data_IF_148208133829
#
_entry.id   IF_148208133829
#
_cell.length_a   1.000
_cell.length_b   1.000
_cell.length_c   1.000
_cell.angle_alpha   90.00
_cell.angle_beta   90.00
_cell.angle_gamma   90.00
#
_symmetry.space_group_name_H-M   'P 1'
#
loop_
_entity.id
_entity.type
_entity.pdbx_description
1 polymer ?
#
# COMPACT_ATOMS: atom_id res chain seq x y z
N UNK A 1 -33.25 17.62 56.26
CA UNK A 1 -33.07 18.30 55.36
C UNK A 1 -32.49 17.52 54.50
N UNK A 2 -32.91 16.83 53.17
CA UNK A 2 -32.41 16.17 52.30
C UNK A 2 -32.09 16.82 51.18
N UNK A 3 -30.90 16.58 50.89
CA UNK A 3 -30.42 17.47 48.98
C UNK A 3 -30.29 15.52 48.22
N UNK A 4 -30.99 15.34 47.43
CA UNK A 4 -30.97 14.54 46.82
C UNK A 4 -30.24 14.90 45.25
N UNK A 5 -29.23 14.00 45.31
CA UNK A 5 -28.18 14.15 43.93
C UNK A 5 -28.46 12.74 43.76
N UNK A 6 -29.25 12.74 42.41
CA UNK A 6 -29.60 11.40 41.24
C UNK A 6 -28.38 11.28 40.71
N UNK A 7 -27.68 10.44 41.26
CA UNK A 7 -26.59 10.00 40.00
C UNK A 7 -26.69 9.49 39.21
N UNK A 8 -27.07 9.84 37.91
CA UNK A 8 -27.17 9.52 36.52
C UNK A 8 -26.40 8.08 36.22
N UNK A 9 -26.99 7.14 36.00
CA UNK A 9 -26.29 5.64 35.83
C UNK A 9 -26.49 5.62 34.09
N UNK A 10 -24.79 6.03 33.85
CA UNK A 10 -24.40 5.98 32.36
C UNK A 10 -24.52 4.64 32.51
N UNK A 11 -25.34 4.00 31.72
CA UNK A 11 -25.41 2.73 31.45
C UNK A 11 -24.21 2.17 30.50
N UNK A 12 -23.72 1.45 30.62
CA UNK A 12 -22.45 1.03 29.90
C UNK A 12 -22.84 0.54 28.63
N UNK A 13 -22.59 0.89 27.44
CA UNK A 13 -23.42 0.03 26.10
C UNK A 13 -22.23 -1.11 25.99
N UNK A 14 -21.96 -2.20 26.47
CA UNK A 14 -21.03 -3.07 25.83
C UNK A 14 -21.62 -3.22 25.04
N UNK A 15 -21.10 -2.97 23.98
CA UNK A 15 -20.81 -3.50 22.60
C UNK A 15 -19.89 -5.10 22.54
N UNK A 16 -20.96 -6.14 22.25
CA UNK A 16 -19.89 -7.49 22.47
C UNK A 16 -19.56 -7.41 20.50
N UNK A 17 -18.57 -7.05 20.78
CA UNK A 17 -17.89 -7.29 19.12
C UNK A 17 -16.08 -7.66 19.23
N UNK A 18 -16.58 -8.96 19.72
CA UNK A 18 -15.28 -10.29 20.49
C UNK A 18 -14.00 -10.48 18.67
N UNK A 19 -13.55 -9.77 18.34
CA UNK A 19 -12.16 -9.79 18.18
C UNK A 19 -11.12 -9.03 18.64
N UNK A 20 -10.21 -9.41 19.45
CA UNK A 20 -9.15 -9.27 19.41
C UNK A 20 -8.25 -8.45 19.03
N UNK A 21 -7.21 -7.49 19.21
CA UNK A 21 -6.47 -6.66 17.98
C UNK A 21 -6.00 -7.54 17.04
N UNK A 22 -6.57 -7.48 15.42
CA UNK A 22 -5.74 -8.46 14.40
C UNK A 22 -4.45 -8.07 14.41
N UNK A 23 -4.03 -9.23 14.46
CA UNK A 23 -1.93 -9.41 14.26
C UNK A 23 -1.99 -9.23 12.65
N UNK A 24 -1.47 -8.32 12.09
CA UNK A 24 -1.04 -8.47 10.70
C UNK A 24 0.31 -8.73 10.42
N UNK A 25 0.38 -10.08 10.38
CA UNK A 25 2.26 -10.34 9.99
C UNK A 25 2.73 -9.05 8.71
N UNK A 26 4.01 -8.72 9.49
CA UNK A 26 4.87 -7.96 8.69
C UNK A 26 5.53 -8.89 7.45
N UNK A 27 5.34 -7.98 6.30
CA UNK A 27 6.02 -8.78 4.68
C UNK A 27 6.69 -7.81 4.61
N UNK A 28 7.97 -8.27 4.41
CA UNK A 28 8.73 -7.85 4.15
C UNK A 28 9.24 -7.78 2.08
N UNK A 29 8.87 -6.53 1.63
CA UNK A 29 8.33 -6.64 0.41
C UNK A 29 9.72 -7.05 -0.77
N UNK A 30 10.39 -7.44 -1.73
CA UNK A 30 11.27 -7.36 -2.64
C UNK A 30 10.69 -6.85 -4.02
N UNK A 31 11.58 -5.62 -4.33
CA UNK A 31 11.53 -4.67 -5.92
C UNK A 31 11.70 -5.76 -6.45
N UNK A 32 10.62 -6.18 -7.51
CA UNK A 32 10.74 -6.47 -9.31
C UNK A 32 10.88 -5.30 -9.80
N UNK A 33 12.18 -4.94 -10.38
CA UNK A 33 12.64 -4.42 -11.58
C UNK A 33 11.87 -4.94 -12.57
N UNK A 34 11.46 -3.56 -13.58
CA UNK A 34 11.85 -3.89 -15.15
C UNK A 34 13.61 -3.98 -15.90
N UNK A 35 13.34 -5.19 -16.67
CA UNK A 35 14.83 -5.18 -17.24
C UNK A 35 15.75 -4.11 -17.54
N UNK A 36 14.96 -3.59 -18.19
CA UNK A 36 15.66 -2.04 -18.40
C UNK A 36 16.10 -1.21 -17.11
N UNK A 37 17.27 -1.03 -16.67
CA UNK A 37 17.13 -0.21 -14.86
C UNK A 37 16.54 1.28 -15.75
N UNK A 38 15.32 1.24 -14.95
CA UNK A 38 14.84 3.11 -14.51
C UNK A 38 15.10 3.58 -13.46
N UNK A 39 15.92 3.04 -12.47
CA UNK A 39 16.31 3.64 -11.18
C UNK A 39 16.99 2.97 -10.39
N UNK A 40 17.24 3.28 -8.99
CA UNK A 40 17.91 2.50 -7.82
C UNK A 40 17.21 2.56 -6.72
N UNK A 41 17.57 1.26 -6.40
CA UNK A 41 17.00 0.83 -4.62
C UNK A 41 17.85 0.77 -3.96
N UNK A 42 18.00 1.13 -2.61
CA UNK A 42 17.85 1.31 -1.27
C UNK A 42 16.90 1.62 -0.11
N UNK A 43 17.04 0.18 0.52
CA UNK A 43 16.27 -0.41 1.58
C UNK A 43 14.86 -0.54 0.76
N UNK A 44 13.93 0.11 1.09
CA UNK A 44 12.86 0.33 0.93
C UNK A 44 12.21 1.46 0.13
N UNK A 45 12.87 2.01 -0.68
CA UNK A 45 13.37 3.52 -1.24
C UNK A 45 13.68 2.98 -2.50
N UNK A 46 12.89 3.07 -4.06
CA UNK A 46 12.83 3.24 -5.37
C UNK A 46 13.56 4.87 -5.61
N UNK A 47 14.54 5.09 -5.73
CA UNK A 47 15.04 6.88 -6.73
C UNK A 47 14.90 6.47 -8.09
N UNK A 48 13.96 6.85 -9.22
CA UNK A 48 14.02 6.82 -10.43
C UNK A 48 14.92 7.73 -10.86
N UNK A 49 15.65 7.14 -12.42
CA UNK A 49 16.79 8.11 -12.70
C UNK A 49 17.08 9.12 -13.47
N UNK A 50 15.58 9.62 -13.47
CA UNK A 50 15.25 11.20 -13.28
C UNK A 50 15.18 11.29 -15.35
N UNK A 51 14.96 10.27 -15.81
CA UNK A 51 14.69 9.99 -17.06
C UNK A 51 12.78 10.23 -17.77
N UNK A 52 12.83 10.87 -18.33
CA UNK A 52 10.94 11.18 -18.87
C UNK A 52 10.66 9.90 -19.44
N UNK A 53 11.18 8.35 -19.07
CA UNK A 53 10.73 7.59 -18.89
C UNK A 53 9.87 6.65 -18.15
N UNK A 54 8.29 5.98 -18.45
CA UNK A 54 7.42 5.29 -17.99
C UNK A 54 8.49 3.86 -16.83
N UNK A 55 7.62 3.77 -15.39
CA UNK A 55 8.55 2.55 -14.81
C UNK A 55 7.41 2.36 -13.86
N UNK A 56 7.16 0.74 -13.75
CA UNK A 56 6.28 -0.17 -13.03
C UNK A 56 7.36 -0.58 -11.82
N UNK A 57 7.07 -1.06 -10.89
CA UNK A 57 8.07 -1.62 -9.60
C UNK A 57 7.15 -2.90 -9.64
N UNK A 58 7.16 -3.96 -9.27
CA UNK A 58 6.47 -5.12 -8.87
C UNK A 58 6.92 -5.75 -7.34
N UNK A 59 5.92 -6.35 -6.71
CA UNK A 59 6.62 -6.92 -5.45
C UNK A 59 6.50 -7.99 -5.25
N UNK A 60 7.28 -8.60 -4.18
CA UNK A 60 7.47 -9.50 -3.35
C UNK A 60 7.10 -10.26 -2.10
N UNK A 61 6.49 -11.00 -1.84
CA UNK A 61 5.67 -12.11 -2.01
C UNK A 61 4.73 -11.65 -3.22
N UNK A 62 4.19 -12.56 -4.16
CA UNK A 62 2.97 -13.00 -5.16
C UNK A 62 1.80 -12.87 -3.87
N UNK A 63 0.53 -12.38 -3.51
CA UNK A 63 -0.51 -11.97 -3.10
C UNK A 63 -1.08 -13.40 -3.46
N UNK A 64 -0.99 -14.43 -2.70
CA UNK A 64 -2.01 -15.63 -2.90
C UNK A 64 -3.13 -16.40 -2.20
N UNK A 65 -3.53 -15.78 -1.11
CA UNK A 65 -4.27 -15.59 -0.46
C UNK A 65 -4.62 -14.74 0.68
N UNK A 66 -5.57 -14.49 1.50
CA UNK A 66 -6.12 -13.85 2.38
C UNK A 66 -6.46 -12.24 2.23
N UNK A 67 -5.49 -11.08 3.26
CA UNK A 67 -5.90 -9.88 2.91
C UNK A 67 -4.27 -9.39 3.29
N UNK A 68 -4.26 -8.18 1.86
CA UNK A 68 -2.72 -7.25 2.36
C UNK A 68 -2.65 -6.29 2.46
N UNK A 69 -2.02 -5.37 2.85
CA UNK A 69 -2.10 -3.98 2.65
C UNK A 69 -0.85 -3.79 3.38
N UNK A 70 -0.89 -2.78 1.49
CA UNK A 70 0.47 -2.04 1.41
C UNK A 70 0.49 -0.44 1.35
N UNK A 71 1.43 0.21 1.90
CA UNK A 71 1.29 1.46 1.96
C UNK A 71 2.23 1.89 1.22
N UNK A 72 2.47 3.02 -0.05
CA UNK A 72 3.31 3.92 -0.91
C UNK A 72 3.21 5.13 -0.45
N UNK A 73 4.24 5.97 -0.84
CA UNK A 73 4.52 6.97 -0.07
C UNK A 73 5.22 7.91 -1.79
N UNK A 74 4.71 8.74 -2.86
CA UNK A 74 5.56 9.28 -3.79
C UNK A 74 6.07 10.45 -3.04
N UNK A 75 7.44 10.62 -3.38
CA UNK A 75 7.73 11.63 -2.87
C UNK A 75 8.65 12.72 -4.04
N UNK A 76 8.61 14.08 -4.46
CA UNK A 76 9.36 14.72 -5.36
C UNK A 76 9.13 14.42 -6.83
N UNK A 77 7.51 14.13 -6.98
CA UNK A 77 7.01 13.57 -8.11
C UNK A 77 7.12 14.57 -9.24
N UNK A 78 7.47 15.88 -9.08
CA UNK A 78 7.18 16.69 -10.22
C UNK A 78 6.00 17.35 -11.03
N UNK A 79 4.76 17.07 -10.58
CA UNK A 79 3.63 16.75 -11.06
C UNK A 79 3.50 15.42 -12.41
N UNK A 80 4.45 14.46 -12.33
CA UNK A 80 4.26 13.25 -13.01
C UNK A 80 2.86 12.38 -12.85
N UNK A 81 2.11 11.44 -13.51
CA UNK A 81 1.42 11.15 -13.37
C UNK A 81 2.11 9.21 -12.35
N UNK A 82 0.81 9.43 -10.96
CA UNK A 82 1.58 7.90 -10.33
C UNK A 82 -0.13 7.16 -10.74
N UNK A 83 0.53 6.22 -10.20
CA UNK A 83 -0.70 4.98 -10.29
C UNK A 83 0.08 3.35 -9.02
N UNK A 84 -1.29 3.22 -8.80
CA UNK A 84 -0.62 1.95 -7.82
C UNK A 84 -1.91 0.72 -8.14
N UNK A 85 -1.55 -0.81 -8.34
CA UNK A 85 -2.61 -1.33 -9.03
C UNK A 85 -2.11 -3.08 -8.91
N UNK A 86 -3.00 -3.69 -9.00
CA UNK A 86 -2.68 -5.34 -9.00
C UNK A 86 -2.80 -6.04 -10.30
N UNK A 87 -1.73 -6.72 -10.31
CA UNK A 87 -1.73 -7.22 -11.61
C UNK A 87 -1.16 -8.92 -11.41
N UNK A 88 -1.63 -9.77 -12.40
CA UNK A 88 -1.51 -11.04 -12.51
C UNK A 88 0.18 -10.98 -12.49
N UNK A 89 0.68 -12.61 -11.88
CA UNK A 89 2.29 -12.52 -11.60
C UNK A 89 3.01 -12.76 -12.85
N UNK A 90 1.96 -13.43 -13.96
CA UNK A 90 2.24 -13.28 -15.49
C UNK A 90 2.57 -12.17 -16.14
N UNK A 91 2.16 -10.88 -16.06
CA UNK A 91 2.20 -9.62 -16.33
C UNK A 91 3.74 -9.18 -16.07
N UNK A 92 4.39 -8.88 -17.32
CA UNK A 92 5.76 -8.27 -17.38
C UNK A 92 5.49 -6.68 -18.00
N UNK A 93 6.28 -5.50 -16.74
CA UNK A 93 6.46 -4.22 -17.21
C UNK A 93 7.73 -4.00 -18.14
N UNK A 94 7.39 -3.13 -18.82
CA UNK A 94 8.96 -2.99 -19.50
C UNK A 94 9.18 -1.36 -19.17
N UNK A 95 10.27 -0.53 -18.91
CA UNK A 95 10.26 0.80 -19.22
C UNK A 95 9.77 0.80 -20.73
N UNK A 96 9.69 2.66 -19.91
CA UNK A 96 8.95 2.92 -21.93
C UNK A 96 7.88 2.81 -22.50
N UNK A 97 7.04 2.00 -21.74
CA UNK A 97 5.73 1.17 -21.91
C UNK A 97 4.59 2.07 -21.14
N UNK A 98 3.64 2.55 -22.19
CA UNK A 98 2.46 3.11 -20.96
C UNK A 98 1.46 2.00 -21.11
N UNK A 99 1.18 1.60 -19.79
CA UNK A 99 -0.01 0.66 -19.74
C UNK A 99 -1.35 1.01 -20.57
N UNK A 100 -1.86 2.36 -20.83
CA UNK A 100 -2.91 2.56 -21.83
C UNK A 100 -2.22 2.72 -23.16
N UNK A 101 -2.07 1.60 -24.05
CA UNK A 101 -2.55 1.64 -25.92
C UNK A 101 -3.90 1.52 -25.41
N UNK A 102 -4.57 2.70 -26.23
CA UNK A 102 -5.72 3.12 -26.04
C UNK A 102 -5.95 1.75 -27.99
N UNK A 103 -6.81 1.15 -27.91
CA UNK A 103 -7.25 0.36 -29.01
C UNK A 103 -7.80 1.54 -29.75
#
# INVERSE_FOLDING_TARGET
>A
MKLLSQVSQVKQITTKQGRGPVAIDVIAPLFILPSKQAGVIKYSTFTHSNKADDCTIGFDPVIKDGVVRFEVMFENSQGCERSIGIADASCSFNTDQRYWNED
#
